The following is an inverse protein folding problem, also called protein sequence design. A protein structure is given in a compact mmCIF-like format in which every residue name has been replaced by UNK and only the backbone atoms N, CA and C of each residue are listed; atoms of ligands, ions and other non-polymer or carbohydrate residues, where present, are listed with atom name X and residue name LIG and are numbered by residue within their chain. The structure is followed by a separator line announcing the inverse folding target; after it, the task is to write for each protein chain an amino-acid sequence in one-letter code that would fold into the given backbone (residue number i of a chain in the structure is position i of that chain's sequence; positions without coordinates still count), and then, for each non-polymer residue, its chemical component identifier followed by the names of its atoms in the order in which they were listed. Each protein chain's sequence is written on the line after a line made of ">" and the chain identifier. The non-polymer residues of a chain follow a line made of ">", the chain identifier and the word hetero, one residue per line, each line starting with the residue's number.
data_IF_845328601694
#
_entry.id   IF_845328601694
#
_cell.length_a   1.000
_cell.length_b   1.000
_cell.length_c   1.000
_cell.angle_alpha   90.00
_cell.angle_beta   90.00
_cell.angle_gamma   90.00
#
_symmetry.space_group_name_H-M   'P 1'
#
loop_
_entity.id
_entity.type
_entity.pdbx_description
1 polymer ?
#
# COMPACT_ATOMS: atom_id res chain seq x y z
N UNK A 1 -40.51 -20.84 -15.52
CA UNK A 1 -39.07 -20.07 -15.11
C UNK A 1 -37.74 -20.87 -15.55
N UNK A 2 -36.88 -20.02 -16.44
CA UNK A 2 -35.96 -20.48 -17.38
C UNK A 2 -34.84 -20.81 -16.21
N UNK A 3 -33.99 -21.59 -16.71
CA UNK A 3 -32.80 -21.75 -15.79
C UNK A 3 -32.05 -20.89 -16.35
N UNK A 4 -31.81 -19.49 -15.36
CA UNK A 4 -30.67 -18.62 -15.33
C UNK A 4 -29.41 -19.68 -14.97
N UNK A 5 -28.44 -19.60 -15.54
CA UNK A 5 -27.13 -19.81 -15.15
C UNK A 5 -26.25 -18.88 -14.12
N UNK A 6 -26.62 -19.35 -13.11
CA UNK A 6 -26.25 -18.17 -11.70
C UNK A 6 -24.27 -18.07 -11.71
N UNK A 7 -23.83 -19.05 -12.40
CA UNK A 7 -22.13 -18.92 -12.90
C UNK A 7 -21.99 -17.87 -13.53
N UNK A 8 -23.42 -17.16 -14.68
CA UNK A 8 -22.70 -15.96 -15.43
C UNK A 8 -23.74 -15.06 -14.69
N UNK A 9 -24.00 -14.89 -13.70
CA UNK A 9 -24.30 -13.98 -12.80
C UNK A 9 -23.03 -13.66 -11.67
N UNK A 10 -22.19 -14.57 -11.33
CA UNK A 10 -20.86 -14.30 -10.37
C UNK A 10 -20.11 -13.81 -11.58
N UNK A 11 -19.91 -14.34 -12.60
CA UNK A 11 -19.10 -13.59 -13.63
C UNK A 11 -19.70 -12.13 -14.04
N UNK A 12 -20.45 -12.19 -14.12
CA UNK A 12 -20.84 -10.70 -14.71
C UNK A 12 -20.53 -9.49 -12.82
N UNK A 13 -20.83 -9.96 -11.53
CA UNK A 13 -20.38 -9.23 -11.02
C UNK A 13 -18.58 -8.89 -10.66
N UNK A 14 -17.96 -9.81 -11.07
CA UNK A 14 -16.48 -9.85 -11.05
C UNK A 14 -15.76 -9.03 -12.13
N UNK A 15 -16.43 -9.18 -13.47
CA UNK A 15 -16.17 -8.10 -15.11
C UNK A 15 -16.98 -7.32 -14.55
N UNK A 16 -17.65 -6.58 -14.11
CA UNK A 16 -18.45 -5.62 -13.77
C UNK A 16 -17.69 -4.89 -12.72
N UNK A 17 -17.61 -5.74 -11.86
CA UNK A 17 -16.92 -4.34 -10.40
C UNK A 17 -15.02 -3.98 -10.91
N UNK A 18 -13.88 -5.13 -11.98
CA UNK A 18 -12.92 -5.23 -12.53
C UNK A 18 -12.84 -3.84 -13.63
N UNK A 19 -14.07 -3.78 -14.33
CA UNK A 19 -14.38 -2.61 -15.26
C UNK A 19 -14.89 -1.33 -14.45
N UNK A 20 -15.74 -1.14 -13.46
CA UNK A 20 -15.90 0.25 -12.57
C UNK A 20 -14.55 0.27 -11.78
N UNK A 21 -13.60 -0.24 -11.05
CA UNK A 21 -12.31 -0.45 -10.58
C UNK A 21 -11.13 0.36 -11.12
N UNK A 22 -11.35 -0.08 -12.50
CA UNK A 22 -10.06 0.20 -13.87
C UNK A 22 -10.45 1.31 -14.38
N UNK A 23 -11.60 1.93 -14.88
CA UNK A 23 -12.54 3.16 -15.07
C UNK A 23 -12.19 4.30 -13.88
N UNK A 24 -12.64 3.75 -12.36
CA UNK A 24 -12.40 4.83 -11.59
C UNK A 24 -11.24 5.13 -11.20
N UNK A 25 -10.15 4.22 -11.08
CA UNK A 25 -8.83 4.36 -10.88
C UNK A 25 -8.00 5.31 -12.12
N UNK A 26 -8.61 5.12 -13.39
CA UNK A 26 -7.76 5.37 -15.02
C UNK A 26 -8.37 6.83 -14.02
N UNK A 27 -9.74 6.97 -13.62
CA UNK A 27 -10.16 8.65 -13.80
C UNK A 27 -9.59 9.39 -12.70
N UNK A 28 -9.11 9.08 -11.41
CA UNK A 28 -8.36 9.40 -10.11
C UNK A 28 -7.45 9.54 -10.66
N UNK A 29 -6.32 8.46 -11.18
CA UNK A 29 -4.87 9.44 -11.47
C UNK A 29 -5.06 10.21 -12.99
N UNK A 30 -5.28 9.92 -13.99
CA UNK A 30 -5.31 11.54 -14.54
C UNK A 30 -5.82 12.64 -14.07
N UNK A 31 -6.78 12.85 -12.58
CA UNK A 31 -7.35 13.65 -12.18
C UNK A 31 -5.90 14.13 -11.18
N UNK A 32 -5.31 13.31 -10.91
CA UNK A 32 -3.92 13.54 -9.71
C UNK A 32 -2.96 14.20 -10.42
N UNK A 33 -2.55 13.36 -11.57
CA UNK A 33 -1.17 14.12 -12.79
C UNK A 33 -1.86 15.24 -13.09
N UNK A 34 -2.94 15.31 -13.33
CA UNK A 34 -3.41 17.10 -14.11
C UNK A 34 -3.13 18.11 -13.10
N UNK A 35 -3.72 17.48 -11.79
CA UNK A 35 -3.15 18.91 -10.88
C UNK A 35 -2.15 18.70 -10.52
N UNK A 36 -1.43 17.62 -10.69
CA UNK A 36 0.53 17.80 -10.38
C UNK A 36 1.08 18.78 -11.05
N UNK A 37 0.59 18.25 -12.57
CA UNK A 37 1.38 19.28 -13.45
C UNK A 37 0.70 20.97 -13.35
N UNK A 38 -0.05 20.95 -12.93
CA UNK A 38 -0.66 22.42 -13.10
C UNK A 38 -0.05 23.44 -11.83
N UNK A 39 0.32 22.47 -10.80
CA UNK A 39 0.99 22.84 -9.58
C UNK A 39 2.76 22.73 -9.59
N UNK A 40 3.51 21.88 -10.45
CA UNK A 40 4.64 22.07 -10.19
C UNK A 40 5.83 22.32 -11.81
N UNK A 41 4.48 22.74 -13.07
CA UNK A 41 5.50 22.97 -14.22
C UNK A 41 6.24 21.88 -14.43
N UNK A 42 6.21 20.84 -14.44
CA UNK A 42 7.76 19.97 -14.68
C UNK A 42 7.06 19.21 -16.01
N UNK A 43 8.43 18.87 -16.76
CA UNK A 43 8.29 18.14 -18.26
C UNK A 43 7.97 17.18 -17.79
N UNK A 44 6.65 16.47 -18.36
CA UNK A 44 6.56 14.62 -18.15
C UNK A 44 7.20 13.98 -19.09
N UNK A 45 8.36 13.44 -18.44
CA UNK A 45 9.07 12.52 -19.32
C UNK A 45 7.93 11.37 -20.09
N UNK A 46 8.80 10.25 -20.91
CA UNK A 46 8.14 9.29 -21.70
C UNK A 46 8.29 8.02 -20.07
N UNK A 47 9.41 8.16 -19.18
CA UNK A 47 9.50 7.35 -17.86
C UNK A 47 8.46 7.44 -17.10
N UNK A 48 8.33 8.63 -16.73
CA UNK A 48 7.07 9.01 -15.73
C UNK A 48 5.93 8.40 -16.24
N UNK A 49 5.53 8.44 -17.40
CA UNK A 49 3.89 8.35 -18.07
C UNK A 49 4.19 6.83 -17.56
N UNK A 50 5.14 5.60 -18.23
CA UNK A 50 5.08 4.19 -18.04
C UNK A 50 5.44 3.77 -16.39
N UNK A 51 6.54 4.94 -15.33
CA UNK A 51 5.49 4.64 -14.02
C UNK A 51 4.13 4.59 -13.92
N UNK A 52 3.78 5.88 -14.53
CA UNK A 52 2.33 6.11 -14.06
C UNK A 52 1.36 4.99 -14.25
N UNK A 53 2.03 4.22 -15.41
CA UNK A 53 1.08 3.53 -16.15
C UNK A 53 1.16 1.76 -14.84
N UNK A 54 2.27 1.48 -15.04
CA UNK A 54 2.83 0.53 -14.27
C UNK A 54 1.95 0.60 -12.42
N UNK A 55 2.02 2.18 -11.88
CA UNK A 55 1.50 2.31 -10.57
C UNK A 55 -0.17 2.14 -10.74
N UNK A 56 -0.98 2.54 -12.19
CA UNK A 56 -2.01 2.33 -12.32
C UNK A 56 -2.82 1.01 -12.28
N UNK A 57 -1.87 0.08 -12.89
CA UNK A 57 -1.96 -1.14 -12.78
C UNK A 57 -2.33 -2.00 -11.54
N UNK A 58 -0.68 -1.29 -10.69
CA UNK A 58 -1.05 -2.47 -9.52
C UNK A 58 -2.01 -2.13 -8.23
N UNK A 59 -2.59 -0.39 -8.41
CA UNK A 59 -4.07 0.02 -8.04
C UNK A 59 -4.66 -0.36 -8.50
N UNK A 60 -5.00 -0.99 -9.57
CA UNK A 60 -6.20 -2.11 -9.74
C UNK A 60 -6.36 -2.96 -9.66
N UNK A 61 -4.82 -3.94 -9.15
CA UNK A 61 -5.10 -5.36 -8.48
C UNK A 61 -5.54 -5.00 -7.38
N UNK A 62 -4.28 -4.05 -6.34
CA UNK A 62 -5.07 -3.48 -4.90
C UNK A 62 -6.31 -3.52 -4.65
N UNK A 63 -7.39 -2.65 -5.54
CA UNK A 63 -8.39 -2.47 -5.35
C UNK A 63 -9.39 -3.83 -5.57
N UNK A 64 -9.05 -4.48 -6.12
CA UNK A 64 -9.42 -5.88 -6.94
C UNK A 64 -9.01 -6.72 -5.44
N UNK A 65 -8.34 -6.94 -5.25
CA UNK A 65 -7.98 -7.47 -3.87
C UNK A 65 -8.80 -7.45 -2.76
N UNK A 66 -9.54 -6.00 -2.37
CA UNK A 66 -10.48 -5.72 -1.47
C UNK A 66 -11.48 -5.44 -1.90
N UNK A 67 -11.85 -5.46 -3.43
CA UNK A 67 -13.08 -5.97 -3.55
C UNK A 67 -13.50 -7.67 -3.39
N UNK A 68 -12.24 -8.26 -3.58
CA UNK A 68 -12.29 -10.11 -3.72
C UNK A 68 -12.56 -10.30 -1.98
N UNK A 69 -12.32 -9.64 -1.34
CA UNK A 69 -11.86 -9.78 0.12
C UNK A 69 -13.50 -9.26 0.84
N UNK A 70 -13.92 -8.47 0.39
CA UNK A 70 -15.39 -7.91 0.56
C UNK A 70 -16.60 -8.97 0.25
N UNK A 71 -16.10 -9.37 -1.01
CA UNK A 71 -17.15 -10.27 -1.49
C UNK A 71 -17.23 -11.96 -0.61
N UNK A 72 -15.94 -12.19 -0.19
CA UNK A 72 -16.07 -12.95 1.02
C UNK A 72 -16.34 -13.08 2.21
N UNK A 73 -16.38 -12.15 2.59
CA UNK A 73 -17.04 -11.82 3.85
C UNK A 73 -18.38 -11.38 3.53
N UNK A 74 -18.85 -11.31 2.46
CA UNK A 74 -20.45 -10.65 2.00
C UNK A 74 -20.54 -12.11 2.16
N UNK A 75 -20.20 -13.13 1.49
CA UNK A 75 -21.06 -14.23 1.48
C UNK A 75 -20.99 -15.03 2.95
N UNK A 76 -20.34 -14.48 3.91
CA UNK A 76 -20.61 -14.89 5.81
C UNK A 76 -21.50 -14.57 5.78
N UNK A 77 -22.19 -12.90 5.57
CA UNK A 77 -23.27 -12.38 6.75
C UNK A 77 -24.68 -12.64 5.56
N UNK A 78 -25.63 -12.98 6.40
CA UNK A 78 -26.67 -13.30 6.48
C UNK A 78 -27.78 -11.80 5.96
N UNK A 79 -26.99 -10.45 6.12
CA UNK A 79 -27.66 -9.52 6.01
C UNK A 79 -26.92 -8.66 4.58
N UNK A 80 -27.15 -8.21 3.83
CA UNK A 80 -26.41 -6.85 2.56
C UNK A 80 -25.80 -5.62 3.85
N UNK A 81 -26.83 -5.22 4.48
CA UNK A 81 -26.21 -3.99 5.20
C UNK A 81 -25.24 -4.50 6.43
N UNK A 82 -24.75 -5.36 6.48
CA UNK A 82 -23.78 -5.36 7.29
C UNK A 82 -22.44 -5.95 6.72
N UNK A 83 -22.54 -6.61 5.51
CA UNK A 83 -21.03 -7.09 4.44
C UNK A 83 -20.57 -6.41 4.32
N UNK A 84 -21.23 -4.54 4.34
CA UNK A 84 -20.32 -3.17 3.22
C UNK A 84 -19.40 -2.79 4.67
N UNK A 85 -20.07 -2.94 5.69
CA UNK A 85 -19.55 -2.50 7.28
C UNK A 85 -18.26 -3.11 7.20
N UNK A 86 -18.41 -4.75 7.24
CA UNK A 86 -17.62 -5.24 7.62
C UNK A 86 -16.25 -5.10 6.41
N UNK A 87 -16.51 -4.95 5.09
CA UNK A 87 -15.75 -4.89 4.03
C UNK A 87 -14.66 -3.61 4.63
N UNK A 88 -15.37 -2.14 5.04
CA UNK A 88 -15.24 -0.62 5.34
C UNK A 88 -13.98 -1.21 6.57
N UNK A 89 -14.48 -1.71 7.35
CA UNK A 89 -13.70 -2.33 8.80
C UNK A 89 -12.17 -3.07 8.55
N UNK A 90 -12.77 -3.98 7.42
CA UNK A 90 -10.85 -5.18 7.25
C UNK A 90 -10.22 -3.94 6.97
N UNK A 91 -10.60 -3.05 5.68
CA UNK A 91 -10.02 -1.90 4.90
C UNK A 91 -9.46 -1.03 6.02
N UNK A 92 -10.38 -0.61 6.77
CA UNK A 92 -9.50 0.54 7.94
C UNK A 92 -8.28 -0.18 8.86
N UNK A 93 -8.73 -1.33 8.99
CA UNK A 93 -7.63 -2.31 9.43
C UNK A 93 -6.54 -2.50 9.47
N UNK A 94 -6.22 -2.73 7.97
CA UNK A 94 -5.36 -3.02 7.04
C UNK A 94 -4.37 -1.67 7.00
N UNK A 95 -5.45 -0.94 6.55
CA UNK A 95 -4.75 0.69 6.13
C UNK A 95 -4.21 1.16 7.03
N UNK A 96 -5.12 1.73 8.32
CA UNK A 96 -4.87 2.73 9.36
C UNK A 96 -3.99 1.75 10.83
N UNK A 97 -4.94 0.79 11.07
CA UNK A 97 -4.71 0.18 12.67
C UNK A 97 -3.39 -0.84 12.87
N UNK A 98 -3.09 -1.43 11.65
CA UNK A 98 -1.75 -2.16 11.16
C UNK A 98 -0.21 -1.56 11.77
N UNK A 99 -0.53 -0.02 10.90
CA UNK A 99 0.47 0.31 10.40
C UNK A 99 0.80 0.90 12.00
N UNK A 100 -0.28 1.58 12.61
CA UNK A 100 0.26 2.35 13.97
C UNK A 100 0.19 1.11 14.25
N UNK A 101 -0.37 -0.27 14.94
CA UNK A 101 0.17 -0.86 15.58
C UNK A 101 1.74 -1.62 15.55
N UNK A 102 1.72 -1.89 14.19
CA UNK A 102 3.54 -2.11 13.97
C UNK A 102 4.35 -1.22 14.41
N UNK A 103 4.17 0.23 14.27
CA UNK A 103 5.27 1.25 14.99
C UNK A 103 5.27 1.38 16.42
N UNK A 104 4.08 0.96 16.95
CA UNK A 104 4.35 1.24 18.13
C UNK A 104 5.03 -0.16 19.21
N UNK A 105 4.42 -1.71 18.20
CA UNK A 105 5.12 -2.60 19.15
C UNK A 105 6.80 -2.72 18.43
N UNK A 106 7.17 -2.21 17.30
CA UNK A 106 8.49 -1.90 17.28
C UNK A 106 9.27 -0.44 18.19
N UNK A 107 8.65 0.11 18.98
CA UNK A 107 9.19 1.25 20.26
C UNK A 107 9.27 0.34 21.24
N UNK A 108 8.33 -0.53 21.42
CA UNK A 108 8.16 -0.93 22.79
C UNK A 108 9.12 -1.71 23.01
N UNK A 109 9.46 -2.94 21.70
CA UNK A 109 10.59 -3.76 21.56
C UNK A 109 11.82 -3.36 21.64
N UNK A 110 12.23 -2.25 20.98
CA UNK A 110 13.68 -1.57 21.09
C UNK A 110 13.47 -0.90 21.89
N UNK A 111 12.52 0.03 22.90
CA UNK A 111 12.98 1.03 24.02
C UNK A 111 13.26 2.03 23.56
N UNK A 112 13.16 3.16 24.18
CA UNK A 112 13.73 4.45 23.55
C UNK A 112 14.96 4.64 22.81
N UNK A 113 15.49 5.93 22.14
CA UNK A 113 16.02 5.89 21.11
C UNK A 113 17.50 6.67 21.87
N UNK A 114 18.27 5.88 21.32
CA UNK A 114 20.13 6.36 22.36
C UNK A 114 20.30 7.95 22.42
N UNK A 115 20.50 8.00 23.86
CA UNK A 115 20.95 9.14 24.62
C UNK A 115 21.51 10.49 23.64
N UNK A 116 22.34 10.11 22.51
CA UNK A 116 22.60 11.22 21.97
C UNK A 116 21.98 11.50 20.58
N UNK A 117 20.99 10.69 20.26
CA UNK A 117 20.03 11.52 19.18
C UNK A 117 18.61 12.40 19.95
N UNK A 118 18.49 12.24 21.36
CA UNK A 118 17.76 13.44 22.29
C UNK A 118 18.17 14.61 22.43
N UNK A 119 19.81 14.47 22.26
CA UNK A 119 20.45 15.46 23.09
C UNK A 119 20.67 16.72 21.69
N UNK A 120 20.77 16.12 20.38
CA UNK A 120 20.27 16.41 19.24
C UNK A 120 19.16 17.21 19.22
N UNK A 121 18.35 16.55 19.55
CA UNK A 121 17.07 16.98 19.03
C UNK A 121 16.60 18.53 19.66
N UNK A 122 16.97 17.94 21.20
CA UNK A 122 16.81 19.59 22.23
C UNK A 122 17.84 20.78 21.70
N UNK A 123 19.05 20.58 20.92
CA UNK A 123 19.79 21.38 20.26
C UNK A 123 19.08 22.01 19.39
N UNK A 124 18.39 21.43 18.60
CA UNK A 124 17.91 22.16 17.24
C UNK A 124 16.67 22.81 17.81
N UNK A 125 15.97 22.54 19.29
CA UNK A 125 14.64 23.43 19.51
C UNK A 125 15.94 24.38 20.40
N UNK A 126 17.38 24.92 20.99
CA UNK A 126 17.52 26.21 21.78
C UNK A 126 18.87 26.92 21.08
N UNK A 127 19.08 26.48 20.22
CA UNK A 127 20.00 27.41 19.10
C UNK A 127 20.52 27.63 17.72
N UNK A 128 19.72 28.55 16.98
CA UNK A 128 20.41 29.89 16.63
C UNK A 128 21.41 29.65 15.64
N UNK A 129 20.88 30.32 14.47
CA UNK A 129 21.16 31.11 13.15
C UNK A 129 22.93 30.99 12.94
N UNK A 130 23.07 29.83 11.75
CA UNK A 130 24.59 30.04 11.56
C UNK A 130 24.94 28.17 10.99
N UNK A 131 25.64 28.34 10.14
CA UNK A 131 26.24 27.51 9.07
C UNK A 131 25.36 26.29 9.68
N UNK A 132 24.80 25.33 8.72
CA UNK A 132 23.96 24.16 8.77
C UNK A 132 25.12 22.77 8.65
N UNK A 133 25.85 22.65 9.53
CA UNK A 133 26.27 21.55 9.21
C UNK A 133 25.29 20.28 9.85
N UNK A 134 24.69 19.54 9.28
CA UNK A 134 23.81 18.25 9.66
C UNK A 134 24.53 17.56 10.54
N UNK A 135 24.26 17.33 11.84
CA UNK A 135 25.25 16.27 12.77
C UNK A 135 25.28 14.92 11.66
N UNK A 136 26.02 14.63 11.17
CA UNK A 136 26.47 13.18 10.72
C UNK A 136 25.59 12.04 11.54
N UNK A 137 24.89 11.44 10.98
CA UNK A 137 23.53 10.89 11.75
C UNK A 137 24.21 9.76 12.50
N UNK A 138 24.51 9.60 13.88
CA UNK A 138 25.48 8.69 14.21
C UNK A 138 25.00 7.22 13.77
N UNK A 139 26.24 6.32 13.28
CA UNK A 139 26.04 5.48 13.02
C UNK A 139 24.96 4.60 13.72
N UNK A 140 24.99 4.90 15.44
CA UNK A 140 23.63 4.39 16.67
C UNK A 140 22.32 4.76 16.28
N UNK A 141 22.15 5.59 15.47
CA UNK A 141 20.87 6.16 15.24
C UNK A 141 20.11 5.70 14.06
N UNK A 142 20.99 5.85 12.91
CA UNK A 142 20.81 4.61 11.72
C UNK A 142 20.47 2.62 12.07
N UNK A 143 21.43 2.49 12.67
CA UNK A 143 21.31 1.35 13.12
C UNK A 143 19.55 1.03 14.01
N UNK A 144 19.50 2.00 14.84
CA UNK A 144 17.86 2.11 15.70
C UNK A 144 17.19 1.92 14.62
N UNK A 145 16.87 3.05 13.57
CA UNK A 145 16.32 2.90 12.84
C UNK A 145 15.75 1.85 12.18
N UNK A 146 16.92 1.41 11.53
CA UNK A 146 17.21 0.03 10.94
C UNK A 146 16.30 -0.95 11.33
N UNK A 147 16.33 -1.12 12.98
CA UNK A 147 15.98 -1.92 13.25
C UNK A 147 14.83 -1.74 13.57
N UNK A 148 14.10 -0.89 14.12
CA UNK A 148 12.81 -0.62 14.29
C UNK A 148 11.85 -0.24 12.81
N UNK A 149 11.90 -0.35 11.66
CA UNK A 149 11.70 -0.10 10.29
C UNK A 149 11.52 -2.07 10.16
N UNK A 150 12.98 -2.85 10.24
CA UNK A 150 12.61 -4.09 10.10
C UNK A 150 11.31 -4.77 11.06
N UNK A 151 11.52 -4.60 12.57
CA UNK A 151 10.95 -5.07 12.99
C UNK A 151 8.65 -4.48 12.43
N UNK A 152 9.18 -3.35 12.44
CA UNK A 152 7.57 -2.66 11.87
C UNK A 152 6.89 -3.27 10.81
N UNK A 153 8.29 -3.43 9.70
CA UNK A 153 7.76 -4.20 8.33
C UNK A 153 7.43 -5.88 8.41
N UNK A 154 7.99 -6.33 9.50
CA UNK A 154 7.52 -7.87 9.82
C UNK A 154 6.20 -8.01 9.91
N UNK A 155 5.75 -7.30 10.68
CA UNK A 155 4.19 -6.85 11.44
C UNK A 155 3.24 -6.82 10.24
N UNK A 156 3.75 -5.99 9.34
CA UNK A 156 3.19 -5.41 8.45
C UNK A 156 3.25 -5.96 7.07
N UNK A 157 4.17 -6.92 6.97
CA UNK A 157 4.03 -8.04 5.82
C UNK A 157 2.85 -8.93 5.43
N UNK A 158 2.48 -8.77 6.50
CA UNK A 158 0.94 -9.46 6.44
C UNK A 158 0.16 -8.76 5.68
N UNK A 159 -0.01 -7.52 5.62
CA UNK A 159 -1.07 -6.63 5.13
C UNK A 159 -0.43 -6.61 3.06
N UNK A 160 -1.21 -6.60 2.29
CA UNK A 160 -1.21 -6.62 1.24
C UNK A 160 -0.99 -5.23 0.67
N UNK A 161 -1.29 -3.84 1.71
CA UNK A 161 -1.09 -2.89 1.51
C UNK A 161 0.26 -2.57 1.62
N UNK A 162 1.53 -3.22 2.46
CA UNK A 162 2.49 -3.23 2.79
C UNK A 162 3.79 -3.89 1.37
N UNK A 163 3.26 -4.79 0.61
CA UNK A 163 3.39 -4.96 -0.35
C UNK A 163 3.19 -4.41 -1.62
N UNK A 164 1.72 -3.91 -1.66
CA UNK A 164 1.80 -2.56 -2.60
C UNK A 164 2.99 -1.29 -2.55
N UNK A 165 2.94 -0.66 -1.32
CA UNK A 165 3.27 0.38 -0.41
C UNK A 165 5.05 0.00 -0.70
N UNK A 166 5.47 -1.03 -1.13
CA UNK A 166 7.22 -1.40 -1.23
C UNK A 166 7.73 -1.22 -2.46
N UNK A 167 6.13 -1.83 -3.61
CA UNK A 167 6.45 -1.79 -4.95
C UNK A 167 6.54 0.35 -5.26
N UNK A 168 5.17 0.89 -5.06
CA UNK A 168 5.20 1.86 -5.35
C UNK A 168 5.96 2.91 -4.95
N UNK A 169 6.42 2.87 -3.88
CA UNK A 169 7.90 3.10 -3.10
C UNK A 169 9.39 3.25 -4.10
N UNK A 170 9.29 1.65 -4.49
CA UNK A 170 10.95 1.49 -5.24
C UNK A 170 10.34 2.07 -6.69
N UNK A 171 9.11 2.32 -7.36
CA UNK A 171 9.15 2.81 -8.68
C UNK A 171 9.26 4.52 -8.66
N UNK A 172 8.99 5.31 -7.70
CA UNK A 172 9.47 6.59 -7.39
C UNK A 172 10.17 6.98 -6.81
N UNK A 173 10.83 6.52 -5.73
CA UNK A 173 12.18 7.06 -5.08
C UNK A 173 11.72 7.58 -3.80
N UNK A 174 10.46 7.27 -3.67
CA UNK A 174 9.46 7.87 -1.75
C UNK A 174 10.28 6.68 -1.17
N UNK A 175 11.31 6.91 -0.62
CA UNK A 175 11.62 6.40 0.57
C UNK A 175 11.11 6.38 1.84
N UNK A 176 9.96 5.90 2.63
CA UNK A 176 9.17 5.15 3.23
C UNK A 176 9.87 5.77 4.76
N UNK A 177 10.37 6.85 4.86
CA UNK A 177 11.01 7.39 6.64
C UNK A 177 10.44 8.53 7.03
N UNK A 178 10.51 8.86 8.19
CA UNK A 178 9.31 10.10 8.44
C UNK A 178 10.22 11.50 8.04
N UNK A 179 9.17 12.06 7.10
CA UNK A 179 9.64 13.48 7.02
C UNK A 179 10.71 13.86 6.61
N UNK A 180 11.76 13.49 5.18
CA UNK A 180 12.48 14.36 5.21
C UNK A 180 12.49 14.92 3.40
N UNK A 181 11.98 16.56 4.11
CA UNK A 181 11.27 17.41 3.08
C UNK A 181 13.26 17.98 2.72
N UNK A 182 13.93 17.22 1.76
CA UNK A 182 14.87 17.99 1.01
C UNK A 182 16.05 17.15 0.69
N UNK A 183 15.85 17.18 -0.77
CA UNK A 183 17.11 16.89 -1.89
C UNK A 183 17.32 15.45 -1.17
N UNK A 184 16.82 14.63 -2.08
CA UNK A 184 17.08 13.16 -2.43
C UNK A 184 17.50 12.89 -3.97
N UNK A 185 18.22 12.66 -4.30
CA UNK A 185 18.94 12.25 -5.93
C UNK A 185 17.66 11.53 -6.58
N UNK A 186 17.14 11.50 -7.10
CA UNK A 186 16.41 10.47 -8.41
C UNK A 186 17.23 9.40 -8.62
N UNK A 187 17.67 9.01 -7.95
CA UNK A 187 18.14 7.26 -8.03
C UNK A 187 16.94 7.02 -8.79
N UNK A 188 16.50 7.12 -10.08
CA UNK A 188 15.40 6.13 -10.50
C UNK A 188 16.13 5.28 -10.97
N UNK A 189 16.18 4.22 -10.48
CA UNK A 189 16.23 2.68 -10.94
C UNK A 189 15.82 2.60 -12.00
N UNK A 190 15.81 1.39 -12.95
CA UNK A 190 15.07 1.69 -14.52
C UNK A 190 14.75 0.84 -14.12
N UNK A 191 12.72 0.69 -14.61
CA UNK A 191 11.37 0.26 -14.39
C UNK A 191 11.62 -1.46 -14.22
N UNK A 192 12.11 -1.72 -15.14
CA UNK A 192 13.12 -3.13 -15.34
C UNK A 192 13.40 -4.12 -13.99
N UNK A 193 14.94 -3.15 -13.12
CA UNK A 193 15.00 -3.59 -11.65
C UNK A 193 14.09 -3.13 -10.90
N UNK A 194 13.79 -2.45 -10.67
CA UNK A 194 12.55 -2.58 -9.82
C UNK A 194 11.60 -3.43 -9.87
N UNK A 195 10.89 -4.14 -10.86
CA UNK A 195 10.18 -4.88 -11.42
C UNK A 195 10.64 -6.49 -10.75
N UNK A 196 12.04 -6.70 -11.05
CA UNK A 196 12.73 -7.35 -11.07
C UNK A 196 13.40 -7.73 -9.52
N UNK A 197 13.48 -7.09 -8.61
CA UNK A 197 14.20 -6.51 -7.26
C UNK A 197 12.96 -6.59 -6.02
N UNK A 198 11.21 -6.90 -6.41
CA UNK A 198 10.32 -6.99 -5.86
C UNK A 198 9.15 -7.91 -6.43
N UNK A 199 9.62 -8.71 -7.37
CA UNK A 199 8.98 -10.06 -7.96
C UNK A 199 8.12 -10.52 -6.20
N UNK A 200 8.93 -10.75 -5.50
CA UNK A 200 8.00 -11.74 -4.06
C UNK A 200 6.62 -10.90 -3.83
N UNK A 201 6.63 -9.13 -3.62
CA UNK A 201 5.88 -8.69 -3.30
C UNK A 201 4.50 -8.26 -4.74
N UNK A 202 5.13 -8.29 -5.56
CA UNK A 202 3.96 -8.57 -6.87
C UNK A 202 3.43 -9.71 -7.44
N UNK A 203 4.28 -10.75 -6.62
CA UNK A 203 3.47 -12.76 -6.52
C UNK A 203 2.56 -12.11 -5.69
N UNK A 204 2.45 -11.90 -4.59
CA UNK A 204 1.50 -11.39 -3.24
C UNK A 204 0.62 -10.58 -3.52
N UNK A 205 0.38 -9.63 -4.56
CA UNK A 205 -0.25 -8.85 -4.44
C UNK A 205 -1.77 -9.53 -5.69
N UNK A 206 -0.52 -9.93 -6.28
CA UNK A 206 -1.59 -11.09 -7.81
C UNK A 206 -2.36 -12.06 -6.58
N UNK A 207 -1.33 -13.35 -6.12
CA UNK A 207 -2.15 -14.33 -5.47
C UNK A 207 -3.36 -13.99 -4.71
N UNK A 208 -2.87 -12.76 -3.72
CA UNK A 208 -4.19 -12.90 -2.98
C UNK A 208 -5.40 -12.69 -3.23
N UNK A 209 -6.07 -11.50 -4.49
CA UNK A 209 -6.78 -11.68 -5.13
C UNK A 209 -7.62 -12.68 -5.84
N UNK A 210 -6.91 -13.73 -6.37
CA UNK A 210 -7.13 -14.69 -6.65
C UNK A 210 -7.75 -16.13 -5.31
N UNK A 211 -7.02 -16.39 -4.69
CA UNK A 211 -7.20 -16.87 -3.61
C UNK A 211 -8.37 -16.61 -3.07
N UNK A 212 -8.62 -15.24 -2.37
CA UNK A 212 -10.33 -15.01 -1.93
C UNK A 212 -11.24 -14.82 -3.41
N UNK A 213 -11.17 -14.77 -3.92
CA UNK A 213 -12.23 -15.00 -4.94
C UNK A 213 -12.48 -16.59 -5.31
N UNK A 214 -11.76 -17.49 -5.26
CA UNK A 214 -11.56 -19.22 -5.17
C UNK A 214 -11.83 -19.52 -4.22
N UNK A 215 -11.54 -19.02 -2.59
CA UNK A 215 -12.32 -19.14 -1.57
C UNK A 215 -13.78 -18.72 -1.30
N UNK A 216 -14.54 -17.78 -1.86
CA UNK A 216 -15.92 -17.33 -2.24
C UNK A 216 -16.52 -17.99 -3.15
N UNK A 217 -15.91 -18.45 -4.17
CA UNK A 217 -16.42 -19.44 -5.11
C UNK A 217 -16.89 -20.31 -4.36
N UNK A 218 -16.03 -21.40 -4.20
CA UNK A 218 -15.85 -22.71 -2.60
C UNK A 218 -17.42 -22.44 -1.68
N UNK A 219 -16.95 -21.51 -1.06
CA UNK A 219 -18.12 -20.80 0.17
C UNK A 219 -19.79 -21.06 -0.71
N UNK A 220 -19.73 -20.07 -1.96
CA UNK A 220 -21.03 -20.06 -2.60
C UNK A 220 -21.70 -21.20 -2.98
N UNK A 221 -20.77 -22.37 -3.46
CA UNK A 221 -20.97 -23.76 -3.84
C UNK A 221 -21.80 -24.25 -2.70
N UNK A 222 -20.78 -24.50 -1.37
CA UNK A 222 -21.31 -25.04 -0.57
C UNK A 222 -22.60 -24.89 0.49
N UNK A 223 -22.83 -23.24 0.22
CA UNK A 223 -23.84 -22.96 0.42
C UNK A 223 -25.46 -23.31 0.14
N UNK A 224 -25.35 -23.90 -1.45
CA UNK A 224 -26.46 -24.86 -1.74
C UNK A 224 -26.76 -26.28 -1.79
N UNK A 225 -25.99 -26.92 -1.12
CA UNK A 225 -26.38 -28.38 -0.43
C UNK A 225 -27.39 -28.39 0.60
N UNK A 226 -27.47 -27.09 1.41
CA UNK A 226 -28.37 -27.08 2.90
C UNK A 226 -29.66 -26.62 1.90
#
# INVERSE_FOLDING_TARGET
>A
SRPIYREDVINGKIISALAVISLTMAISSLASISVSILLHNVAVTLDDIVRICVFIAFSIILSFAYYALSLFFSTFSSKSSHSLIIGIGIWIFFAFILPIVSSLVAFIVLGPPPARATAVFNMTRRQQFGNFTFPRESEELLNYRRKLTEISSAIQSFSINYHYTQITSSLFGFVTGPLEFGQRERTTASISTVLSTRIADIMILIVFPIVFLFASYMVFTRRQEK
#
